data_IF_151518631215
#
_entry.id   IF_151518631215
#
_cell.length_a   1.000
_cell.length_b   1.000
_cell.length_c   1.000
_cell.angle_alpha   90.00
_cell.angle_beta   90.00
_cell.angle_gamma   90.00
#
_symmetry.space_group_name_H-M   'P 1'
#
loop_
_entity.id
_entity.type
_entity.pdbx_description
1 polymer ?
#
# COMPACT_ATOMS: atom_id res chain seq x y z
N UNK A 1 1.27 25.94 20.46
CA UNK A 1 0.83 24.76 19.62
C UNK A 1 -0.28 24.25 20.24
N UNK A 2 -1.59 24.32 19.94
CA UNK A 2 -2.93 23.68 20.56
C UNK A 2 -3.50 22.76 19.66
N UNK A 3 -2.86 21.75 20.32
CA UNK A 3 -3.45 20.67 18.72
C UNK A 3 -5.49 20.13 19.27
N UNK A 4 -6.43 20.19 18.99
CA UNK A 4 -7.28 19.89 20.11
C UNK A 4 -8.10 18.37 18.85
N UNK A 5 -8.29 17.42 19.06
CA UNK A 5 -8.48 15.87 18.68
C UNK A 5 -9.74 15.59 19.55
N UNK A 6 -10.71 14.73 18.93
CA UNK A 6 -11.48 13.99 19.35
C UNK A 6 -11.79 13.76 20.40
N UNK A 7 -10.87 12.97 20.98
CA UNK A 7 -9.96 11.92 21.76
C UNK A 7 -9.13 12.28 22.68
N UNK A 8 -7.99 13.75 22.40
CA UNK A 8 -7.00 14.10 23.48
C UNK A 8 -6.69 15.21 23.12
N UNK A 9 -6.71 16.39 23.89
CA UNK A 9 -5.75 17.90 23.62
C UNK A 9 -4.40 18.06 23.99
N UNK A 10 -3.62 18.22 22.73
CA UNK A 10 -1.90 17.85 23.26
C UNK A 10 -1.60 19.91 22.91
N UNK A 11 -0.94 19.93 24.19
CA UNK A 11 -0.45 21.52 24.57
C UNK A 11 1.26 21.67 24.30
N UNK A 12 1.76 22.26 23.06
CA UNK A 12 3.34 21.86 22.65
C UNK A 12 4.05 22.83 23.62
N UNK A 13 3.26 23.79 24.43
CA UNK A 13 3.87 24.89 24.97
C UNK A 13 4.23 24.26 26.54
N UNK A 14 2.89 23.41 26.84
CA UNK A 14 3.13 22.87 28.35
C UNK A 14 3.68 21.59 28.32
N UNK A 15 4.23 20.80 27.00
CA UNK A 15 4.61 19.12 26.96
C UNK A 15 3.47 18.20 27.63
N UNK A 16 2.20 18.73 27.50
CA UNK A 16 1.05 18.04 28.43
C UNK A 16 0.12 17.05 27.32
N UNK A 17 -0.03 16.47 27.52
CA UNK A 17 -1.14 15.82 26.68
C UNK A 17 -2.07 15.58 27.39
N UNK A 18 -3.34 15.61 27.33
CA UNK A 18 -5.01 15.77 28.11
C UNK A 18 -5.81 15.37 27.36
N UNK A 19 -6.80 13.86 28.32
CA UNK A 19 -7.65 13.00 27.43
C UNK A 19 -8.82 13.90 27.28
N UNK A 20 -10.10 13.25 26.86
CA UNK A 20 -11.26 13.88 26.66
C UNK A 20 -11.90 14.55 27.99
N UNK A 21 -11.59 14.03 29.40
CA UNK A 21 -12.18 14.41 30.68
C UNK A 21 -10.78 15.68 31.28
N UNK A 22 -10.03 15.74 30.05
CA UNK A 22 -8.76 16.95 30.76
C UNK A 22 -8.02 16.28 31.84
N UNK A 23 -8.04 15.11 32.21
CA UNK A 23 -7.28 14.31 32.71
C UNK A 23 -5.25 14.22 31.81
N UNK A 24 -4.71 14.98 33.07
CA UNK A 24 -3.50 14.46 32.53
C UNK A 24 -2.80 13.36 32.22
N UNK A 25 -2.62 13.05 30.76
CA UNK A 25 -2.24 11.51 30.23
C UNK A 25 -0.26 11.68 30.54
N UNK A 26 0.18 10.69 31.24
CA UNK A 26 1.60 10.54 31.44
C UNK A 26 2.41 10.38 29.94
N UNK A 27 2.33 11.10 28.81
CA UNK A 27 2.85 10.94 27.47
C UNK A 27 4.02 11.43 27.46
N UNK A 28 5.44 10.91 27.77
CA UNK A 28 6.82 11.88 27.87
C UNK A 28 7.79 10.94 26.57
N UNK A 29 9.00 11.41 26.06
CA UNK A 29 9.97 10.91 25.31
C UNK A 29 9.96 11.39 24.11
N UNK A 30 10.14 9.76 23.36
CA UNK A 30 10.16 10.03 21.70
C UNK A 30 8.64 9.66 21.49
N UNK A 31 7.71 8.96 22.52
CA UNK A 31 6.24 8.38 22.09
C UNK A 31 5.50 9.89 21.99
N UNK A 32 5.72 11.38 22.57
CA UNK A 32 5.11 12.20 22.90
C UNK A 32 5.77 13.03 21.67
N UNK A 33 7.15 13.26 21.33
CA UNK A 33 7.06 13.85 19.64
C UNK A 33 6.69 12.86 18.82
N UNK A 34 6.59 11.57 18.34
CA UNK A 34 6.10 11.49 17.40
C UNK A 34 4.66 11.73 17.39
N UNK A 35 3.70 11.88 18.71
CA UNK A 35 2.47 12.25 18.66
C UNK A 35 2.23 13.72 18.11
N UNK A 36 3.04 14.48 18.30
CA UNK A 36 3.04 16.00 17.66
C UNK A 36 3.83 16.17 16.72
N UNK A 37 4.37 15.69 15.58
CA UNK A 37 4.95 15.25 14.02
C UNK A 37 3.38 14.30 13.54
N UNK A 38 2.91 13.63 14.28
CA UNK A 38 1.49 13.18 13.49
C UNK A 38 0.61 14.19 13.53
N UNK A 39 0.33 15.42 14.82
CA UNK A 39 -0.77 16.30 14.77
C UNK A 39 -0.24 17.22 13.59
N UNK A 40 0.93 17.66 13.49
CA UNK A 40 1.70 18.36 12.63
C UNK A 40 1.17 17.95 11.13
N UNK A 41 1.58 16.94 10.87
CA UNK A 41 1.57 16.49 9.51
C UNK A 41 0.71 15.23 8.65
N UNK A 42 -0.31 14.97 10.46
CA UNK A 42 -1.50 14.35 9.82
C UNK A 42 -0.78 12.90 9.49
N UNK A 43 0.19 12.60 8.73
CA UNK A 43 0.58 11.52 8.67
C UNK A 43 2.18 11.42 8.34
N UNK A 44 3.06 10.35 8.55
CA UNK A 44 4.31 9.97 7.87
C UNK A 44 4.92 8.53 8.23
N UNK A 45 5.90 8.04 7.14
CA UNK A 45 6.88 7.00 7.34
C UNK A 45 7.82 7.34 8.36
N UNK A 46 8.18 5.84 8.44
CA UNK A 46 9.10 5.30 9.63
C UNK A 46 10.00 5.90 9.46
N UNK A 47 10.54 6.52 8.06
CA UNK A 47 11.35 7.32 7.70
C UNK A 47 11.91 9.25 8.10
N UNK A 48 10.53 9.45 7.65
CA UNK A 48 9.77 10.92 8.09
C UNK A 48 9.35 11.21 9.74
N UNK A 49 9.24 9.92 10.64
CA UNK A 49 8.99 10.66 12.29
C UNK A 49 10.65 9.96 12.14
N UNK A 50 11.25 9.23 12.39
CA UNK A 50 13.01 8.86 12.69
C UNK A 50 13.44 10.27 12.36
N UNK A 51 13.38 10.65 11.08
CA UNK A 51 13.85 12.04 10.93
C UNK A 51 13.68 13.43 11.68
N UNK A 52 12.87 13.41 11.93
CA UNK A 52 12.11 14.70 13.06
C UNK A 52 12.47 14.19 14.43
N UNK A 53 12.33 13.00 14.78
CA UNK A 53 13.07 12.68 16.41
C UNK A 53 14.50 12.77 16.65
N UNK A 54 15.43 12.14 15.81
CA UNK A 54 16.78 12.52 16.28
C UNK A 54 17.26 11.91 14.67
N UNK A 55 18.09 13.03 13.99
CA UNK A 55 18.53 11.97 12.69
C UNK A 55 19.82 11.78 12.64
N UNK A 56 20.34 11.53 13.88
CA UNK A 56 21.56 10.64 13.90
C UNK A 56 21.54 9.09 14.52
N UNK A 57 19.83 8.30 15.09
CA UNK A 57 19.88 7.64 15.14
C UNK A 57 18.99 6.57 14.26
N UNK A 58 19.38 5.47 13.60
CA UNK A 58 18.59 4.66 12.96
C UNK A 58 17.43 4.32 13.70
N UNK A 59 16.20 4.63 13.49
CA UNK A 59 14.77 4.32 14.28
C UNK A 59 14.68 3.12 13.25
N UNK A 60 14.50 1.82 13.41
CA UNK A 60 13.67 0.60 12.69
C UNK A 60 12.25 0.96 12.88
N UNK A 61 11.54 0.19 12.60
CA UNK A 61 10.33 -0.10 11.83
C UNK A 61 9.64 -0.19 13.70
N UNK A 62 10.05 -1.43 14.42
CA UNK A 62 10.15 -1.78 15.65
C UNK A 62 9.70 -0.53 16.47
N UNK A 63 10.90 0.22 16.88
CA UNK A 63 10.77 1.81 17.53
C UNK A 63 9.66 2.30 17.57
N UNK A 64 9.23 2.67 15.87
CA UNK A 64 7.67 3.07 15.98
C UNK A 64 6.80 2.40 16.32
N UNK A 65 6.53 1.55 15.89
CA UNK A 65 5.77 0.58 16.48
C UNK A 65 5.46 0.34 18.02
N UNK A 66 6.65 0.33 18.51
CA UNK A 66 6.16 0.72 20.13
C UNK A 66 6.08 2.06 20.56
N UNK A 67 6.21 2.75 19.71
CA UNK A 67 5.66 4.47 20.71
C UNK A 67 4.33 4.45 20.19
N UNK A 68 3.83 4.09 18.91
CA UNK A 68 2.30 3.76 18.25
C UNK A 68 1.61 3.17 19.43
N UNK A 69 2.29 1.96 19.90
CA UNK A 69 1.68 1.25 20.94
C UNK A 69 1.44 1.74 22.19
N UNK A 70 2.50 2.56 22.63
CA UNK A 70 2.56 3.38 23.64
C UNK A 70 2.11 4.72 23.77
N UNK A 71 1.41 4.96 22.48
CA UNK A 71 0.27 6.40 22.13
C UNK A 71 -1.38 5.77 22.75
N UNK A 72 -1.36 4.33 22.11
CA UNK A 72 -2.45 4.76 21.77
C UNK A 72 -3.03 3.60 23.17
N UNK A 73 -2.54 3.02 24.28
CA UNK A 73 -2.82 2.86 25.29
C UNK A 73 -2.76 3.72 26.35
N UNK A 74 -1.91 4.71 26.05
CA UNK A 74 -2.07 5.71 27.20
C UNK A 74 -3.36 6.61 27.15
N UNK A 75 -3.46 6.86 25.75
CA UNK A 75 -4.33 7.47 25.18
C UNK A 75 -5.95 6.65 25.23
N UNK A 76 -6.08 5.37 25.41
CA UNK A 76 -7.14 4.87 25.23
C UNK A 76 -7.85 4.03 24.33
N UNK A 77 -7.60 4.82 23.11
CA UNK A 77 -8.04 4.63 21.63
C UNK A 77 -6.97 4.35 20.64
N UNK A 78 -7.02 3.75 19.56
CA UNK A 78 -6.69 3.99 18.42
C UNK A 78 -6.45 5.00 17.64
N UNK A 79 -5.90 6.18 18.27
CA UNK A 79 -5.43 7.27 17.67
C UNK A 79 -4.65 6.98 16.66
N UNK A 80 -3.42 6.38 16.67
CA UNK A 80 -2.73 6.31 16.02
C UNK A 80 -2.75 5.03 14.94
N UNK A 81 -3.02 4.85 13.41
CA UNK A 81 -3.16 3.55 12.54
C UNK A 81 -2.25 3.72 11.70
N UNK A 82 -1.45 2.40 11.84
CA UNK A 82 -0.34 2.26 10.59
C UNK A 82 -1.29 1.45 9.66
N UNK A 83 -1.44 1.89 8.32
CA UNK A 83 -1.79 1.57 7.19
C UNK A 83 -0.58 2.01 5.84
N UNK A 84 -0.75 0.96 4.96
CA UNK A 84 0.22 0.90 4.01
C UNK A 84 1.61 1.61 3.82
N UNK A 85 2.12 1.31 5.36
CA UNK A 85 3.55 1.77 5.48
C UNK A 85 3.91 3.01 5.89
N UNK A 86 2.87 3.55 6.52
CA UNK A 86 2.67 5.05 7.23
C UNK A 86 1.62 5.11 8.27
N UNK A 87 2.11 5.82 9.27
CA UNK A 87 1.64 6.32 10.77
C UNK A 87 0.31 7.56 10.15
N UNK A 88 -0.69 7.07 10.34
CA UNK A 88 -2.10 7.89 10.19
C UNK A 88 -2.31 8.31 11.65
N UNK A 89 -2.59 9.49 11.76
CA UNK A 89 -3.33 10.08 12.90
C UNK A 89 -4.66 9.93 12.59
N UNK A 90 -5.58 9.18 13.35
CA UNK A 90 -7.07 8.62 12.96
C UNK A 90 -8.11 9.79 13.97
N UNK A 91 -8.56 10.53 12.44
CA UNK A 91 -9.34 11.82 12.70
C UNK A 91 -9.29 12.84 12.63
N UNK A 92 -11.01 13.43 12.17
CA UNK A 92 -10.18 15.36 11.68
C UNK A 92 -9.47 16.03 13.04
N UNK A 93 -7.94 16.83 13.09
CA UNK A 93 -7.28 17.12 13.70
C UNK A 93 -7.84 18.50 13.28
N UNK A 94 -8.58 19.34 14.09
CA UNK A 94 -8.51 20.82 14.00
C UNK A 94 -7.79 21.96 14.74
N UNK A 95 -7.03 21.89 13.91
CA UNK A 95 -5.89 22.97 14.07
C UNK A 95 -6.34 24.19 14.31
N UNK A 96 -6.30 25.02 16.04
CA UNK A 96 -6.87 26.92 15.84
C UNK A 96 -5.83 27.07 15.82
N UNK A 97 -5.31 27.60 14.49
CA UNK A 97 -4.43 28.88 14.51
C UNK A 97 -5.17 30.04 14.01
N UNK A 98 -4.63 30.99 15.09
CA UNK A 98 -4.69 32.43 15.01
C UNK A 98 -4.16 32.80 13.89
N UNK A 99 -4.90 33.14 12.85
CA UNK A 99 -4.65 34.00 11.83
C UNK A 99 -2.83 34.80 11.73
N UNK A 100 -2.81 34.74 10.73
CA UNK A 100 -1.89 36.06 9.42
C UNK A 100 -2.41 35.79 8.37
N UNK A 101 -2.64 36.49 7.45
CA UNK A 101 -2.36 36.32 5.75
C UNK A 101 -1.05 36.09 4.89
N UNK A 102 -1.09 35.41 3.98
CA UNK A 102 -0.77 35.88 2.49
C UNK A 102 -0.77 35.34 1.72
N UNK A 103 -1.20 35.27 0.27
CA UNK A 103 -1.23 34.59 -0.91
C UNK A 103 -0.44 34.17 -1.00
N UNK A 104 -0.92 32.80 -2.06
CA UNK A 104 -0.03 32.68 -3.62
C UNK A 104 -1.31 31.43 -3.70
N UNK A 105 -2.06 31.06 -4.77
CA UNK A 105 -2.68 30.10 -5.34
C UNK A 105 -2.09 29.84 -6.46
N UNK A 106 -1.66 27.96 -6.02
CA UNK A 106 -1.23 27.19 -6.82
C UNK A 106 -2.34 25.66 -6.06
N UNK A 107 -3.33 25.31 -5.41
CA UNK A 107 -3.48 23.93 -4.80
C UNK A 107 -4.50 23.33 -5.41
N UNK A 108 -5.50 24.36 -6.55
CA UNK A 108 -6.65 23.94 -7.03
C UNK A 108 -6.66 23.11 -7.95
N UNK A 109 -5.32 22.98 -8.94
CA UNK A 109 -5.03 22.18 -9.97
C UNK A 109 -4.46 20.40 -9.91
N UNK A 110 -4.05 20.20 -8.06
CA UNK A 110 -3.46 18.74 -7.93
C UNK A 110 -4.26 17.94 -6.88
N UNK A 111 -5.37 18.97 -6.14
CA UNK A 111 -6.53 17.94 -5.43
C UNK A 111 -7.37 17.29 -6.34
N UNK A 112 -7.83 17.82 -7.63
CA UNK A 112 -8.90 17.66 -7.97
C UNK A 112 -7.96 16.26 -9.29
N UNK A 113 -6.92 16.61 -9.64
CA UNK A 113 -6.20 14.97 -10.28
C UNK A 113 -6.16 14.02 -9.50
N UNK A 114 -5.73 13.91 -8.05
CA UNK A 114 -5.40 13.04 -6.89
C UNK A 114 -6.90 12.19 -6.82
N UNK A 115 -7.94 13.20 -6.26
CA UNK A 115 -9.22 12.75 -6.32
C UNK A 115 -10.09 12.04 -7.46
N UNK A 116 -9.71 12.41 -8.88
CA UNK A 116 -9.87 11.67 -9.58
C UNK A 116 -9.07 9.73 -10.04
N UNK A 117 -8.33 10.05 -9.65
CA UNK A 117 -7.47 8.97 -9.90
C UNK A 117 -7.98 7.57 -8.38
N UNK A 118 -8.01 8.49 -7.23
CA UNK A 118 -7.97 7.86 -5.99
C UNK A 118 -9.83 7.36 -5.68
N UNK A 119 -10.41 7.77 -6.53
CA UNK A 119 -11.85 7.58 -6.73
C UNK A 119 -11.89 5.81 -7.77
N UNK A 120 -11.14 6.20 -8.63
CA UNK A 120 -10.72 5.20 -9.74
C UNK A 120 -9.98 3.73 -8.67
N UNK A 121 -8.64 4.57 -8.04
CA UNK A 121 -8.56 3.31 -7.11
C UNK A 121 -8.54 2.65 -5.90
N UNK A 122 -9.48 3.01 -5.08
CA UNK A 122 -9.98 2.86 -3.85
C UNK A 122 -11.59 2.19 -3.79
N UNK A 123 -12.07 1.96 -4.82
CA UNK A 123 -12.63 0.79 -5.21
C UNK A 123 -12.84 -0.79 -5.72
N UNK A 124 -11.11 -0.83 -5.37
CA UNK A 124 -11.61 -2.15 -5.44
C UNK A 124 -11.04 -2.76 -3.91
N UNK A 125 -11.75 -2.67 -3.15
CA UNK A 125 -11.99 -3.48 -1.83
C UNK A 125 -13.18 -4.00 -2.51
N UNK A 126 -13.31 -4.69 -3.40
CA UNK A 126 -14.58 -5.74 -3.73
C UNK A 126 -14.20 -6.74 -2.25
N UNK A 127 -15.03 -7.54 -2.15
CA UNK A 127 -14.77 -8.67 -1.78
C UNK A 127 -14.05 -9.45 -2.73
N UNK A 128 -13.06 -9.72 -2.65
CA UNK A 128 -12.16 -10.47 -3.63
C UNK A 128 -12.50 -12.32 -4.14
N UNK A 129 -13.61 -12.31 -4.56
CA UNK A 129 -14.42 -13.01 -4.84
C UNK A 129 -13.35 -13.89 -6.48
N UNK A 130 -13.15 -15.41 -6.38
CA UNK A 130 -12.04 -16.03 -6.89
C UNK A 130 -12.96 -15.58 -8.17
N UNK A 131 -12.53 -15.11 -8.94
CA UNK A 131 -13.03 -14.60 -10.11
C UNK A 131 -11.48 -15.17 -11.65
N UNK A 132 -12.69 -16.47 -11.93
CA UNK A 132 -11.61 -17.61 -13.08
C UNK A 132 -11.35 -16.79 -14.42
N UNK A 133 -12.32 -15.58 -14.67
CA UNK A 133 -12.20 -14.98 -16.25
C UNK A 133 -10.73 -14.14 -16.19
N UNK A 134 -9.79 -13.74 -15.50
CA UNK A 134 -8.10 -13.48 -15.68
C UNK A 134 -7.48 -14.06 -16.59
N UNK A 135 -7.54 -15.35 -15.58
CA UNK A 135 -6.82 -16.60 -16.33
C UNK A 135 -7.38 -17.07 -17.28
N UNK A 136 -8.47 -17.41 -17.66
CA UNK A 136 -9.17 -17.66 -18.97
C UNK A 136 -8.47 -16.98 -20.00
N UNK A 137 -8.98 -15.20 -20.22
CA UNK A 137 -8.14 -14.09 -21.07
C UNK A 137 -6.71 -14.33 -20.96
N UNK A 138 -5.64 -14.45 -19.87
CA UNK A 138 -4.49 -14.72 -19.92
C UNK A 138 -4.37 -16.13 -20.77
N UNK A 139 -4.92 -16.97 -20.69
CA UNK A 139 -4.79 -18.28 -21.52
C UNK A 139 -4.93 -17.85 -23.36
N UNK A 140 -5.99 -17.43 -23.34
CA UNK A 140 -6.21 -17.14 -24.90
C UNK A 140 -5.62 -16.35 -25.17
N UNK A 141 -4.77 -15.00 -24.65
CA UNK A 141 -3.68 -14.07 -24.97
C UNK A 141 -2.55 -14.89 -25.21
N UNK A 142 -1.90 -15.72 -24.53
CA UNK A 142 -0.81 -16.64 -24.46
C UNK A 142 -0.99 -17.72 -25.68
N UNK A 143 -1.82 -18.62 -25.97
CA UNK A 143 -2.05 -19.45 -26.91
C UNK A 143 -1.99 -18.43 -28.32
N UNK A 144 -2.52 -17.29 -28.34
CA UNK A 144 -2.42 -16.45 -29.49
C UNK A 144 -0.93 -15.66 -29.85
N UNK A 145 0.04 -15.48 -28.99
CA UNK A 145 0.83 -15.21 -28.57
C UNK A 145 1.87 -16.58 -29.09
N UNK A 146 1.74 -17.85 -29.33
CA UNK A 146 2.29 -18.66 -30.29
C UNK A 146 2.44 -18.21 -31.73
N UNK A 147 1.22 -17.81 -32.39
CA UNK A 147 1.09 -17.23 -33.75
C UNK A 147 2.12 -16.29 -34.24
N UNK A 148 2.78 -16.12 -35.20
CA UNK A 148 3.32 -14.92 -35.93
C UNK A 148 3.27 -13.57 -35.63
N UNK A 149 2.94 -12.98 -34.47
CA UNK A 149 2.28 -11.67 -34.43
C UNK A 149 2.88 -10.36 -34.26
N UNK A 150 2.42 -9.62 -34.65
CA UNK A 150 3.02 -8.04 -34.55
C UNK A 150 4.16 -7.90 -33.31
N UNK A 151 4.86 -7.30 -33.28
CA UNK A 151 5.91 -6.86 -32.01
C UNK A 151 4.95 -6.49 -31.10
N UNK A 152 4.02 -5.51 -31.56
CA UNK A 152 3.73 -4.93 -30.37
C UNK A 152 2.27 -5.64 -29.48
N UNK A 153 1.92 -7.07 -29.81
CA UNK A 153 0.93 -7.94 -29.68
C UNK A 153 1.67 -8.48 -28.31
N UNK A 154 3.58 -9.19 -28.88
CA UNK A 154 3.77 -9.48 -27.35
C UNK A 154 4.07 -8.95 -26.20
N UNK A 155 3.83 -7.37 -26.02
CA UNK A 155 4.09 -6.53 -25.03
C UNK A 155 2.89 -6.75 -24.37
N UNK A 156 1.73 -6.12 -25.45
CA UNK A 156 0.41 -6.31 -24.32
C UNK A 156 0.40 -7.70 -23.87
N UNK A 157 0.54 -9.30 -24.46
CA UNK A 157 0.28 -10.16 -23.81
C UNK A 157 1.06 -10.11 -22.90
N UNK A 158 2.87 -9.85 -22.23
CA UNK A 158 2.73 -9.39 -21.39
C UNK A 158 2.71 -8.71 -20.09
N UNK A 159 1.37 -7.34 -20.25
CA UNK A 159 1.32 -6.60 -19.69
C UNK A 159 -0.05 -7.63 -18.65
N UNK A 160 -0.95 -8.25 -19.45
CA UNK A 160 -2.47 -8.65 -19.49
C UNK A 160 -1.72 -10.21 -18.94
N UNK A 161 -0.89 -10.79 -19.25
CA UNK A 161 -0.24 -12.26 -18.18
C UNK A 161 0.16 -11.29 -17.13
N UNK A 162 1.46 -10.22 -16.52
CA UNK A 162 1.89 -9.61 -15.43
C UNK A 162 0.38 -9.31 -14.41
N UNK A 163 -0.25 -8.93 -14.96
CA UNK A 163 -1.34 -8.24 -14.53
C UNK A 163 -2.22 -9.61 -14.02
N UNK A 164 -2.59 -10.34 -14.40
CA UNK A 164 -3.10 -11.71 -13.73
C UNK A 164 -2.52 -12.84 -12.83
N UNK A 165 -0.86 -12.40 -13.30
CA UNK A 165 -0.40 -13.17 -12.46
C UNK A 165 -0.31 -12.52 -10.80
N UNK A 166 -0.08 -10.86 -10.75
CA UNK A 166 -0.42 -9.97 -9.53
C UNK A 166 -1.42 -10.21 -8.87
N UNK A 167 -2.46 -10.36 -9.62
CA UNK A 167 -3.97 -10.81 -9.29
C UNK A 167 -4.03 -12.16 -8.46
N UNK A 168 -3.62 -13.04 -9.31
CA UNK A 168 -3.88 -14.06 -8.17
C UNK A 168 -2.64 -14.06 -7.49
N UNK A 169 -1.08 -14.13 -7.24
CA UNK A 169 -0.65 -13.98 -6.45
C UNK A 169 -0.90 -13.22 -4.97
N UNK A 170 -1.61 -11.99 -5.39
CA UNK A 170 -2.02 -11.25 -4.27
C UNK A 170 -3.41 -12.32 -3.87
N UNK A 171 -4.68 -12.69 -4.36
CA UNK A 171 -5.32 -13.69 -4.28
C UNK A 171 -5.43 -14.59 -3.20
N UNK A 172 -4.12 -15.60 -3.38
CA UNK A 172 -3.74 -16.70 -2.78
C UNK A 172 -2.65 -16.02 -1.39
N UNK A 173 -1.78 -14.69 -1.47
CA UNK A 173 -1.32 -14.33 -0.30
C UNK A 173 -2.65 -13.90 0.87
N UNK A 174 -3.76 -13.12 0.19
CA UNK A 174 -4.65 -12.57 1.21
C UNK A 174 -5.21 -13.43 1.67
N UNK A 175 -6.21 -14.00 0.12
CA UNK A 175 -7.43 -14.48 0.74
C UNK A 175 -7.46 -15.75 1.46
N UNK A 176 -6.50 -16.95 0.75
CA UNK A 176 -5.78 -18.27 1.26
C UNK A 176 -5.13 -17.92 1.91
N UNK A 177 -3.96 -16.82 2.42
CA UNK A 177 -2.90 -17.01 3.26
C UNK A 177 -1.95 -18.13 3.15
N UNK A 178 -1.97 -18.68 1.55
CA UNK A 178 -1.32 -19.66 1.53
C UNK A 178 -0.14 -19.39 0.67
N UNK A 179 1.23 -19.04 1.26
CA UNK A 179 2.88 -18.80 0.69
C UNK A 179 3.30 -20.06 0.24
N UNK A 180 2.51 -21.26 -0.40
CA UNK A 180 3.07 -22.36 -0.79
C UNK A 180 3.32 -22.34 -2.48
N UNK A 181 3.68 -23.49 -2.97
CA UNK A 181 3.83 -23.32 -4.51
C UNK A 181 3.11 -22.69 -5.31
N UNK A 182 1.87 -22.58 -5.45
CA UNK A 182 0.96 -21.78 -6.03
C UNK A 182 1.78 -20.58 -5.94
N UNK A 183 2.00 -19.54 -4.99
CA UNK A 183 1.83 -18.32 -4.49
C UNK A 183 3.50 -17.99 -5.41
N UNK A 184 4.53 -18.66 -5.37
CA UNK A 184 5.77 -18.65 -5.90
C UNK A 184 5.72 -19.20 -7.02
N UNK A 185 5.09 -19.73 -8.06
CA UNK A 185 5.26 -19.72 -9.47
C UNK A 185 4.32 -18.71 -9.37
N UNK A 186 3.26 -18.05 -9.22
CA UNK A 186 2.59 -17.00 -9.97
C UNK A 186 3.43 -15.68 -9.60
N UNK A 187 4.38 -15.35 -8.79
CA UNK A 187 5.19 -14.49 -8.35
C UNK A 187 6.56 -14.64 -9.89
N UNK A 188 6.55 -15.76 -9.89
CA UNK A 188 7.82 -16.14 -10.60
C UNK A 188 7.54 -15.77 -12.20
N UNK A 189 5.95 -16.17 -12.50
CA UNK A 189 5.16 -15.76 -13.57
C UNK A 189 5.27 -14.40 -13.92
N UNK A 190 4.98 -13.33 -12.73
CA UNK A 190 4.80 -12.10 -13.10
C UNK A 190 6.13 -11.50 -13.10
N UNK A 191 7.42 -11.66 -12.59
CA UNK A 191 8.44 -11.44 -12.74
C UNK A 191 9.33 -11.76 -14.56
N UNK A 192 8.99 -12.82 -15.06
CA UNK A 192 9.58 -13.68 -16.03
C UNK A 192 8.61 -12.90 -17.66
N UNK A 193 7.11 -12.58 -17.39
CA UNK A 193 6.49 -11.55 -17.90
C UNK A 193 6.38 -10.12 -18.19
N UNK A 194 7.49 -9.45 -16.76
CA UNK A 194 6.68 -8.12 -17.05
C UNK A 194 7.79 -7.21 -17.52
N UNK A 195 6.72 -6.43 -18.32
CA UNK A 195 7.44 -5.40 -19.41
C UNK A 195 8.80 -4.57 -19.07
N UNK A 196 8.53 -4.11 -17.61
CA UNK A 196 9.49 -3.11 -17.16
C UNK A 196 11.05 -3.44 -17.38
N UNK A 197 11.25 -5.19 -17.15
CA UNK A 197 12.49 -5.72 -17.18
C UNK A 197 12.49 -6.74 -18.51
N UNK A 198 12.62 -6.39 -19.62
CA UNK A 198 11.82 -7.44 -20.80
C UNK A 198 13.19 -8.45 -20.58
N UNK A 199 12.89 -9.94 -20.34
CA UNK A 199 14.23 -10.69 -20.72
C UNK A 199 14.19 -11.32 -22.16
N UNK A 200 15.15 -10.86 -22.44
CA UNK A 200 15.51 -11.07 -24.28
C UNK A 200 15.79 -12.47 -24.04
N UNK A 201 14.93 -13.83 -24.32
CA UNK A 201 15.41 -14.78 -24.71
C UNK A 201 15.74 -14.85 -26.44
N UNK A 202 16.84 -14.94 -26.71
CA UNK A 202 17.00 -14.70 -28.06
C UNK A 202 16.61 -15.85 -29.31
N UNK A 203 16.30 -17.00 -28.59
CA UNK A 203 15.42 -18.02 -28.95
C UNK A 203 14.06 -18.25 -28.79
N UNK A 204 13.06 -17.80 -29.84
CA UNK A 204 11.57 -18.04 -30.19
C UNK A 204 10.81 -19.27 -29.72
N UNK A 205 11.36 -20.24 -30.15
CA UNK A 205 11.67 -21.33 -29.91
C UNK A 205 10.84 -21.72 -28.57
N UNK A 206 12.54 -21.03 -27.51
CA UNK A 206 12.29 -21.28 -26.03
C UNK A 206 11.22 -20.48 -25.39
N UNK A 207 10.81 -19.14 -25.66
CA UNK A 207 9.60 -18.60 -25.87
C UNK A 207 8.54 -18.90 -25.93
N UNK A 208 8.03 -19.58 -26.81
CA UNK A 208 6.99 -20.38 -27.08
C UNK A 208 6.97 -21.29 -26.01
N UNK A 209 7.98 -22.18 -25.73
CA UNK A 209 8.06 -23.27 -24.67
C UNK A 209 7.37 -22.93 -23.45
N UNK A 210 7.76 -21.62 -23.11
CA UNK A 210 7.54 -21.02 -21.79
C UNK A 210 5.94 -20.35 -21.58
N UNK A 211 5.43 -19.98 -22.59
CA UNK A 211 4.41 -19.60 -22.90
C UNK A 211 2.96 -20.78 -22.59
N UNK A 212 3.99 -22.19 -23.51
CA UNK A 212 2.55 -23.10 -23.35
C UNK A 212 2.99 -23.74 -21.99
N UNK A 213 4.01 -23.85 -21.23
CA UNK A 213 4.26 -24.18 -19.68
C UNK A 213 3.15 -22.93 -18.78
N UNK A 214 3.20 -21.85 -19.14
CA UNK A 214 2.43 -21.03 -18.33
C UNK A 214 0.94 -20.74 -18.48
N UNK A 215 0.67 -21.25 -19.63
CA UNK A 215 -0.39 -21.59 -20.18
C UNK A 215 -1.25 -23.35 -19.38
N UNK A 216 -0.10 -24.23 -19.38
CA UNK A 216 -0.79 -25.21 -18.08
C UNK A 216 -1.16 -24.57 -16.82
N UNK A 217 -0.06 -23.78 -16.80
CA UNK A 217 0.19 -23.95 -14.62
C UNK A 217 -1.28 -22.85 -14.78
N UNK A 218 -1.56 -22.10 -15.38
CA UNK A 218 -3.38 -21.31 -15.31
C UNK A 218 -3.79 -22.41 -15.75
N UNK A 219 -4.23 -23.05 -16.51
CA UNK A 219 -5.15 -24.27 -16.72
C UNK A 219 -5.26 -24.76 -15.64
N UNK A 220 -4.45 -25.32 -14.81
CA UNK A 220 -4.44 -26.50 -14.00
C UNK A 220 -4.65 -25.86 -12.62
N UNK A 221 -4.41 -24.59 -12.40
CA UNK A 221 -4.71 -23.39 -11.13
C UNK A 221 -6.58 -23.36 -11.20
N UNK A 222 -7.14 -23.11 -12.28
CA UNK A 222 -8.48 -23.07 -12.73
C UNK A 222 -9.01 -24.26 -12.10
N UNK A 223 -8.75 -25.23 -12.81
CA UNK A 223 -9.08 -26.82 -12.40
C UNK A 223 -9.12 -27.15 -10.51
N UNK A 224 -7.84 -27.26 -10.06
CA UNK A 224 -7.91 -27.15 -8.76
C UNK A 224 -8.22 -26.25 -7.56
N UNK A 225 -9.34 -24.95 -8.26
CA UNK A 225 -10.16 -24.28 -7.68
C UNK A 225 -11.27 -24.59 -8.02
N UNK A 226 -11.73 -25.27 -9.01
CA UNK A 226 -13.03 -25.90 -9.02
C UNK A 226 -13.67 -27.01 -8.15
N UNK A 227 -12.40 -27.61 -7.38
CA UNK A 227 -13.10 -28.32 -6.73
C UNK A 227 -12.74 -28.19 -5.14
#
# INVERSE_FOLDING_TARGET
MLYKHKFFSLDTNSRQVFDEHNKELRLTGNAYRVLVFLCANKQGTVTDIGDFLDREKDYSEDHIRQYRYKINTIIGHDVVVYKNGIYLLGGDVSSVEKTEENGRNTDLLHSNKIKSEQNHMAHVHSKLEFYRWPAIVSSIVLFLSVFPMPYGFYTITKIIVTASSIYYAYYLYRALRKKGFWFWCFVAVAILFNPIMPIYLYNKTLWGAIDFVVIGLFVIFIFKQKK
#
